data_IF_685885620325
#
_entry.id   IF_685885620325
#
_cell.length_a   1.000
_cell.length_b   1.000
_cell.length_c   1.000
_cell.angle_alpha   90.00
_cell.angle_beta   90.00
_cell.angle_gamma   90.00
#
_symmetry.space_group_name_H-M   'P 1'
#
loop_
_entity.id
_entity.type
_entity.pdbx_description
1 polymer ?
#
# COMPACT_ATOMS: atom_id res chain seq x y z
N UNK A 1 -18.37 7.16 -53.77
CA UNK A 1 -18.68 7.17 -53.13
C UNK A 1 -18.15 5.87 -52.42
N UNK A 2 -16.71 5.43 -52.28
CA UNK A 2 -15.86 5.02 -51.34
C UNK A 2 -15.02 5.42 -50.27
N UNK A 3 -14.32 6.63 -50.35
CA UNK A 3 -13.90 7.06 -49.41
C UNK A 3 -14.24 7.08 -47.93
N UNK A 4 -15.57 7.58 -48.12
CA UNK A 4 -16.15 8.30 -46.73
C UNK A 4 -16.41 6.70 -45.49
N UNK A 5 -16.82 5.55 -46.37
CA UNK A 5 -16.62 4.61 -45.43
C UNK A 5 -15.35 3.92 -44.45
N UNK A 6 -14.14 4.34 -45.07
CA UNK A 6 -12.52 3.73 -44.17
C UNK A 6 -12.59 4.97 -42.98
N UNK A 7 -12.62 6.19 -43.52
CA UNK A 7 -12.49 7.34 -42.79
C UNK A 7 -14.00 7.00 -41.04
N UNK A 8 -14.98 6.46 -41.69
CA UNK A 8 -15.73 6.06 -40.20
C UNK A 8 -14.98 5.40 -39.59
N UNK A 9 -14.74 4.25 -40.31
CA UNK A 9 -14.59 2.67 -39.44
C UNK A 9 -13.08 3.30 -38.49
N UNK A 10 -11.79 3.63 -39.06
CA UNK A 10 -10.99 4.22 -38.36
C UNK A 10 -10.88 5.50 -37.35
N UNK A 11 -12.19 6.21 -37.54
CA UNK A 11 -12.17 6.81 -36.08
C UNK A 11 -12.89 6.21 -34.78
N UNK A 12 -14.33 5.30 -35.84
CA UNK A 12 -14.94 4.75 -34.80
C UNK A 12 -13.64 3.27 -33.70
N UNK A 13 -12.83 3.22 -35.17
CA UNK A 13 -11.56 2.48 -33.90
C UNK A 13 -10.21 3.17 -32.86
N UNK A 14 -10.33 4.53 -33.65
CA UNK A 14 -9.51 5.12 -32.42
C UNK A 14 -10.32 5.73 -30.91
N UNK A 15 -11.61 6.40 -31.48
CA UNK A 15 -12.34 6.46 -30.35
C UNK A 15 -12.44 5.25 -29.32
N UNK A 16 -12.82 3.69 -29.83
CA UNK A 16 -12.36 2.54 -29.18
C UNK A 16 -11.40 2.47 -28.50
N UNK A 17 -10.13 3.12 -29.06
CA UNK A 17 -8.98 2.69 -28.41
C UNK A 17 -8.99 3.98 -27.96
N UNK A 18 -8.87 5.01 -27.49
CA UNK A 18 -8.77 5.81 -26.51
C UNK A 18 -10.19 5.65 -25.40
N UNK A 19 -11.46 5.04 -25.56
CA UNK A 19 -12.00 5.35 -24.66
C UNK A 19 -11.33 3.72 -23.59
N UNK A 20 -11.07 2.80 -24.12
CA UNK A 20 -10.25 1.59 -23.79
C UNK A 20 -8.85 1.96 -23.31
N UNK A 21 -8.30 2.77 -23.88
CA UNK A 21 -6.82 3.92 -22.65
C UNK A 21 -7.69 4.23 -21.35
N UNK A 22 -8.39 5.16 -21.66
CA UNK A 22 -9.36 5.63 -20.45
C UNK A 22 -9.92 4.75 -19.42
N UNK A 23 -10.40 4.20 -19.88
CA UNK A 23 -11.40 2.77 -18.61
C UNK A 23 -10.25 2.26 -17.58
N UNK A 24 -9.93 2.47 -16.31
CA UNK A 24 -9.30 1.57 -15.92
C UNK A 24 -7.70 1.72 -15.74
N UNK A 25 -7.07 2.25 -16.67
CA UNK A 25 -5.90 2.31 -16.34
C UNK A 25 -4.80 3.80 -15.84
N UNK A 26 -3.93 2.89 -15.44
CA UNK A 26 -2.82 3.99 -14.63
C UNK A 26 -2.30 4.41 -15.93
N UNK A 27 -1.68 5.48 -16.43
CA UNK A 27 -0.55 5.73 -17.44
C UNK A 27 0.21 6.63 -17.17
N UNK A 28 1.51 6.49 -16.62
CA UNK A 28 3.00 7.11 -16.40
C UNK A 28 3.84 7.14 -17.35
N UNK A 29 4.17 8.81 -17.87
CA UNK A 29 5.10 9.35 -18.94
C UNK A 29 6.02 9.14 -18.17
N UNK A 30 7.60 8.68 -19.01
CA UNK A 30 8.65 8.21 -18.75
C UNK A 30 9.36 9.06 -19.57
N UNK A 31 10.46 9.96 -19.43
CA UNK A 31 11.40 10.31 -20.05
C UNK A 31 12.75 9.09 -20.65
N UNK A 32 12.72 8.57 -19.23
CA UNK A 32 14.01 7.66 -19.24
C UNK A 32 13.41 5.94 -18.35
N UNK A 33 14.01 5.02 -18.67
CA UNK A 33 13.70 3.89 -17.30
C UNK A 33 14.07 4.46 -16.22
N UNK A 34 15.42 5.18 -15.88
CA UNK A 34 15.91 5.77 -14.36
C UNK A 34 15.02 6.71 -13.61
N UNK A 35 13.30 7.38 -14.33
CA UNK A 35 12.56 7.97 -13.75
C UNK A 35 12.03 7.18 -12.58
N UNK A 36 11.88 5.66 -13.04
CA UNK A 36 11.35 4.78 -11.82
C UNK A 36 12.45 4.59 -10.91
N UNK A 37 13.89 5.15 -10.80
CA UNK A 37 14.43 4.48 -9.74
C UNK A 37 14.91 5.72 -8.96
N UNK A 38 15.48 5.52 -8.07
CA UNK A 38 16.23 6.34 -7.55
C UNK A 38 17.81 7.40 -8.27
N UNK A 39 18.18 8.27 -8.12
CA UNK A 39 19.34 8.48 -8.09
C UNK A 39 20.34 8.69 -7.93
N UNK A 40 20.47 7.93 -6.33
CA UNK A 40 21.09 8.28 -5.21
C UNK A 40 21.67 6.63 -5.48
N UNK A 41 21.11 6.07 -6.18
CA UNK A 41 21.41 3.78 -6.13
C UNK A 41 21.99 3.64 -7.50
N UNK A 42 23.63 3.64 -7.65
CA UNK A 42 24.01 3.68 -8.79
C UNK A 42 23.98 1.72 -9.65
N UNK A 43 23.20 1.13 -8.85
CA UNK A 43 22.99 -0.37 -8.98
C UNK A 43 22.22 -0.28 -10.20
N UNK A 44 22.18 -1.64 -10.86
CA UNK A 44 21.41 -1.75 -12.43
C UNK A 44 20.01 -2.03 -12.02
N UNK A 45 18.88 -2.03 -13.30
CA UNK A 45 17.50 -2.44 -12.89
C UNK A 45 16.97 -3.20 -12.07
N UNK A 46 17.84 -4.20 -12.20
CA UNK A 46 17.46 -5.66 -10.87
C UNK A 46 17.56 -5.54 -9.79
N UNK A 47 18.18 -4.79 -9.41
CA UNK A 47 18.21 -4.52 -7.55
C UNK A 47 18.29 -2.79 -7.38
N UNK A 48 18.18 -1.79 -7.95
CA UNK A 48 18.09 -0.26 -7.75
C UNK A 48 17.01 -0.12 -7.21
N UNK A 49 16.98 0.51 -6.48
CA UNK A 49 15.76 1.32 -4.85
C UNK A 49 15.25 2.16 -6.37
N UNK A 50 13.55 2.17 -5.84
CA UNK A 50 12.69 2.98 -7.06
C UNK A 50 12.56 4.21 -6.01
N UNK A 51 12.21 5.36 -7.00
CA UNK A 51 12.09 6.67 -6.22
C UNK A 51 11.09 6.85 -5.93
N UNK A 52 11.34 7.25 -4.64
CA UNK A 52 10.07 8.26 -4.10
C UNK A 52 9.11 9.17 -4.44
N UNK A 53 9.53 9.82 -6.17
CA UNK A 53 8.95 10.46 -6.58
C UNK A 53 8.04 9.31 -7.43
N UNK A 54 8.24 8.47 -7.98
CA UNK A 54 7.34 7.67 -9.14
C UNK A 54 6.86 6.63 -7.95
N UNK A 55 7.01 6.33 -6.67
CA UNK A 55 6.17 5.53 -5.69
C UNK A 55 4.94 6.97 -5.37
N UNK A 56 5.28 7.96 -5.35
CA UNK A 56 3.95 8.66 -5.07
C UNK A 56 3.40 9.56 -6.25
N UNK A 57 3.42 9.42 -7.17
CA UNK A 57 3.12 9.25 -8.59
C UNK A 57 2.21 7.86 -8.09
N UNK A 58 2.39 7.02 -8.67
CA UNK A 58 1.78 6.03 -8.35
C UNK A 58 0.69 5.83 -7.48
N UNK A 59 0.96 6.52 -6.05
CA UNK A 59 0.10 6.59 -5.48
C UNK A 59 -1.17 7.35 -5.54
N UNK A 60 -0.98 8.52 -6.04
CA UNK A 60 -1.59 9.57 -6.73
C UNK A 60 -2.89 9.03 -7.88
N UNK A 61 -1.91 8.38 -8.42
CA UNK A 61 -2.57 7.61 -9.79
C UNK A 61 -4.08 6.56 -9.37
N UNK A 62 -3.51 5.89 -8.22
CA UNK A 62 -4.43 4.79 -8.14
C UNK A 62 -5.29 5.35 -6.96
N UNK A 63 -5.33 6.57 -6.80
CA UNK A 63 -5.97 7.00 -5.14
C UNK A 63 -7.49 6.67 -5.39
N UNK A 64 -7.99 7.27 -6.67
CA UNK A 64 -9.27 7.82 -6.80
C UNK A 64 -10.17 6.45 -7.46
N UNK A 65 -9.12 5.04 -7.64
CA UNK A 65 -9.50 3.58 -8.09
C UNK A 65 -10.18 3.38 -7.17
N UNK A 66 -11.55 2.74 -7.50
CA UNK A 66 -12.22 1.64 -6.28
C UNK A 66 -10.82 0.46 -6.03
N UNK A 67 -11.55 0.20 -4.99
CA UNK A 67 -10.39 -0.77 -4.55
C UNK A 67 -11.18 -2.51 -5.38
N UNK A 68 -12.15 -2.59 -5.43
CA UNK A 68 -13.27 -3.55 -6.19
C UNK A 68 -12.69 -3.42 -7.68
N UNK A 69 -11.68 -2.83 -8.36
CA UNK A 69 -11.52 -2.80 -9.42
C UNK A 69 -10.30 -3.83 -9.38
N UNK A 70 -9.99 -4.86 -9.44
CA UNK A 70 -8.36 -5.74 -9.22
C UNK A 70 -7.79 -5.99 -10.76
N UNK A 71 -8.47 -5.52 -11.80
CA UNK A 71 -8.01 -5.44 -13.24
C UNK A 71 -7.78 -4.05 -13.71
N UNK A 72 -6.25 -3.37 -12.54
CA UNK A 72 -6.16 -2.42 -13.39
C UNK A 72 -4.25 -2.33 -14.34
N UNK A 73 -4.60 -1.89 -15.21
CA UNK A 73 -3.09 -1.80 -15.59
C UNK A 73 -2.36 -0.84 -15.56
N UNK A 74 -1.22 -0.51 -15.14
CA UNK A 74 0.09 -0.06 -14.95
C UNK A 74 0.91 0.33 -15.99
N UNK A 75 0.70 1.44 -17.21
CA UNK A 75 1.01 1.75 -18.61
C UNK A 75 2.30 2.43 -18.17
N UNK A 76 3.31 2.20 -18.60
CA UNK A 76 4.65 2.95 -18.40
C UNK A 76 5.02 3.64 -19.75
N UNK A 77 4.56 4.63 -20.22
CA UNK A 77 4.78 5.25 -21.36
C UNK A 77 6.21 5.82 -21.82
N UNK A 78 6.82 5.66 -23.08
CA UNK A 78 8.54 5.44 -22.85
C UNK A 78 8.62 6.08 -24.26
N UNK A 79 9.32 7.04 -24.57
CA UNK A 79 10.09 7.36 -26.28
C UNK A 79 10.12 5.89 -27.10
N UNK A 80 9.75 6.02 -28.01
CA UNK A 80 9.68 4.60 -29.22
C UNK A 80 11.42 4.10 -29.17
N UNK A 81 12.39 5.57 -29.26
CA UNK A 81 13.27 5.25 -29.27
C UNK A 81 14.20 4.69 -28.56
N UNK A 82 13.63 5.21 -27.20
CA UNK A 82 14.65 4.34 -25.93
C UNK A 82 14.11 2.97 -25.68
N UNK A 83 12.94 2.69 -26.36
CA UNK A 83 12.41 1.02 -25.85
C UNK A 83 13.38 -0.32 -26.00
N UNK A 84 13.64 -0.57 -24.77
CA UNK A 84 14.45 -2.05 -24.49
C UNK A 84 13.48 -2.87 -23.82
N UNK A 85 13.36 -4.03 -24.73
CA UNK A 85 12.78 -5.26 -24.56
C UNK A 85 13.40 -6.14 -23.33
N UNK A 86 14.41 -6.22 -23.00
CA UNK A 86 15.60 -6.64 -22.25
C UNK A 86 14.95 -6.03 -20.88
N UNK A 87 15.19 -4.77 -20.75
CA UNK A 87 15.45 -4.19 -19.59
C UNK A 87 14.18 -3.39 -19.02
N UNK A 88 12.97 -3.52 -20.03
CA UNK A 88 11.63 -3.91 -19.45
C UNK A 88 11.05 -5.09 -18.82
N UNK A 89 11.67 -6.23 -18.97
CA UNK A 89 11.79 -7.59 -18.28
C UNK A 89 12.19 -7.40 -16.79
N UNK A 90 13.55 -6.87 -17.07
CA UNK A 90 14.15 -6.75 -15.45
C UNK A 90 13.35 -6.21 -14.62
N UNK A 91 13.17 -4.48 -15.21
CA UNK A 91 11.75 -3.87 -14.49
C UNK A 91 10.41 -4.51 -13.76
N UNK A 92 9.93 -4.65 -14.68
CA UNK A 92 8.41 -5.00 -14.59
C UNK A 92 9.24 -6.08 -13.37
N UNK A 93 9.99 -7.38 -13.43
CA UNK A 93 9.79 -8.37 -12.45
C UNK A 93 10.85 -7.23 -11.13
N UNK A 94 11.57 -6.23 -11.06
CA UNK A 94 11.73 -5.74 -10.20
C UNK A 94 10.75 -5.11 -8.95
N UNK A 95 9.78 -3.74 -10.36
CA UNK A 95 8.47 -3.51 -9.90
C UNK A 95 7.73 -4.63 -8.57
N UNK A 96 7.24 -6.02 -9.40
CA UNK A 96 6.51 -6.55 -8.77
C UNK A 96 7.03 -7.34 -7.42
N UNK A 97 8.64 -7.30 -7.37
CA UNK A 97 9.22 -7.99 -6.21
C UNK A 97 9.60 -6.58 -4.96
N UNK A 98 9.26 -5.91 -5.52
CA UNK A 98 9.20 -4.74 -4.49
C UNK A 98 7.94 -4.36 -4.36
N UNK A 99 6.71 -4.26 -4.72
CA UNK A 99 5.51 -4.40 -4.15
C UNK A 99 4.79 -5.22 -3.60
N UNK A 100 5.10 -6.69 -3.90
CA UNK A 100 4.82 -7.92 -3.30
C UNK A 100 5.51 -8.05 -1.88
N UNK A 101 7.01 -7.24 -1.66
CA UNK A 101 7.99 -7.28 -0.72
C UNK A 101 7.30 -6.70 0.47
N UNK A 102 7.04 -5.26 0.18
CA UNK A 102 6.47 -4.10 1.04
C UNK A 102 5.01 -4.44 1.68
N UNK A 103 4.09 -5.34 0.23
CA UNK A 103 3.00 -5.46 0.90
C UNK A 103 2.85 -7.21 2.47
N UNK A 104 3.86 -7.80 2.25
CA UNK A 104 4.05 -8.50 3.06
C UNK A 104 4.59 -7.81 4.03
N UNK A 105 5.66 -7.23 4.01
CA UNK A 105 6.08 -6.32 5.23
C UNK A 105 4.89 -5.51 6.05
N UNK A 106 4.38 -5.05 5.34
CA UNK A 106 3.09 -4.04 5.51
C UNK A 106 2.07 -5.22 6.64
N UNK A 107 1.56 -5.63 6.03
CA UNK A 107 0.60 -6.83 5.92
C UNK A 107 1.05 -7.68 7.20
N UNK A 108 2.41 -7.92 7.88
CA UNK A 108 3.32 -8.61 8.96
C UNK A 108 3.13 -7.44 9.87
N UNK A 109 3.90 -5.98 9.63
CA UNK A 109 3.35 -5.16 10.89
C UNK A 109 2.32 -5.24 11.28
N UNK A 110 0.79 -4.90 10.33
CA UNK A 110 -0.20 -4.71 11.35
C UNK A 110 -1.00 -5.76 11.87
N UNK A 111 -0.79 -6.85 11.33
CA UNK A 111 -0.88 -8.32 12.09
C UNK A 111 0.02 -8.81 13.39
N UNK A 112 1.40 -8.13 13.86
CA UNK A 112 2.27 -7.87 15.08
C UNK A 112 1.96 -6.90 15.75
N UNK A 113 1.21 -5.80 15.31
CA UNK A 113 0.55 -4.62 16.02
C UNK A 113 -1.06 -4.90 16.34
N UNK A 114 -1.88 -5.74 15.64
CA UNK A 114 -3.06 -6.53 16.26
C UNK A 114 -2.38 -7.68 17.71
N UNK A 115 -2.02 -8.60 17.31
CA UNK A 115 -1.44 -9.61 18.34
C UNK A 115 -0.68 -8.77 19.58
N UNK A 116 0.34 -7.80 19.36
CA UNK A 116 0.82 -7.14 20.56
C UNK A 116 -0.62 -6.42 21.08
N UNK A 117 -1.46 -5.50 20.35
CA UNK A 117 -2.63 -5.15 21.41
C UNK A 117 -3.44 -5.71 22.16
N UNK A 118 -3.69 -7.20 21.70
CA UNK A 118 -4.34 -8.31 22.21
C UNK A 118 -4.09 -8.52 23.14
N UNK A 119 -2.39 -8.73 23.28
CA UNK A 119 -1.63 -9.36 24.73
C UNK A 119 -1.82 -7.84 25.14
N UNK A 120 -1.65 -6.55 25.50
CA UNK A 120 -1.75 -5.34 26.30
C UNK A 120 -3.27 -4.99 26.93
N UNK A 121 -4.12 -5.52 26.00
CA UNK A 121 -5.37 -5.40 26.34
C UNK A 121 -5.79 -6.75 27.12
N UNK A 122 -5.29 -7.75 27.24
CA UNK A 122 -5.78 -9.09 28.45
C UNK A 122 -5.02 -8.45 29.45
N UNK A 123 -3.29 -8.03 29.31
CA UNK A 123 -2.99 -7.45 30.54
C UNK A 123 -3.47 -6.63 31.22
N UNK A 124 -4.22 -6.07 30.32
CA UNK A 124 -5.04 -4.49 31.40
C UNK A 124 -6.38 -4.78 31.82
N UNK A 125 -6.84 -5.83 31.38
CA UNK A 125 -8.32 -6.87 31.88
C UNK A 125 -7.69 -7.07 32.71
N UNK A 126 -6.96 -7.82 33.03
CA UNK A 126 -6.28 -8.55 34.42
C UNK A 126 -5.71 -7.18 35.45
N UNK A 127 -5.43 -5.88 35.06
CA UNK A 127 -5.16 -5.38 36.24
C UNK A 127 -6.52 -4.83 36.79
N UNK A 128 -7.37 -4.51 35.98
CA UNK A 128 -8.49 -4.38 36.44
C UNK A 128 -9.65 -5.37 37.41
N UNK A 129 -9.19 -6.52 36.78
CA UNK A 129 -9.69 -7.79 37.62
C UNK A 129 -8.86 -7.65 39.33
N UNK A 130 -7.47 -7.51 39.14
CA UNK A 130 -6.82 -7.53 40.10
C UNK A 130 -7.36 -6.27 41.41
N UNK A 131 -7.61 -5.08 40.63
CA UNK A 131 -8.00 -3.92 41.45
C UNK A 131 -9.59 -4.07 42.11
N UNK A 132 -10.15 -5.21 41.55
CA UNK A 132 -11.85 -4.93 41.75
C UNK A 132 -11.55 -6.31 43.08
N UNK A 133 -10.41 -7.03 42.99
CA UNK A 133 -10.38 -8.19 44.23
C UNK A 133 -9.91 -7.33 45.50
N UNK A 134 -9.36 -6.72 44.99
CA UNK A 134 -8.06 -5.65 46.08
C UNK A 134 -8.85 -4.95 46.89
N UNK A 135 -10.19 -4.31 45.74
CA UNK A 135 -10.92 -3.59 46.36
C UNK A 135 -11.60 -3.44 48.00
N UNK A 136 -12.04 -4.74 48.00
CA UNK A 136 -12.91 -5.08 49.75
C UNK A 136 -11.47 -5.36 50.55
N UNK A 137 -10.04 -5.35 50.59
CA UNK A 137 -9.38 -5.88 51.27
C UNK A 137 -8.72 -3.90 52.16
N UNK A 138 -9.32 -3.70 53.53
CA UNK A 138 -8.55 -2.72 54.07
C UNK A 138 -7.33 -2.86 54.65
N UNK A 139 -6.58 -1.89 54.54
CA UNK A 139 -4.87 -1.65 55.00
C UNK A 139 -4.39 -1.00 53.99
N UNK A 140 -3.19 0.21 54.45
CA UNK A 140 -2.25 0.87 53.82
C UNK A 140 -1.84 0.31 52.40
N UNK A 141 -1.35 -0.29 52.97
CA UNK A 141 -0.35 -0.86 51.11
C UNK A 141 -1.72 -1.87 50.27
N UNK A 142 -2.81 -2.13 50.44
CA UNK A 142 -3.90 -2.43 49.77
C UNK A 142 -4.51 -1.02 49.24
N UNK A 143 -4.26 0.14 49.77
CA UNK A 143 -4.43 1.27 49.16
C UNK A 143 -3.72 2.01 48.33
N UNK A 144 -2.51 1.76 48.80
CA UNK A 144 -1.53 2.15 47.73
C UNK A 144 -1.49 1.18 46.41
N UNK A 145 -1.51 0.07 46.52
CA UNK A 145 -1.60 -0.92 45.64
C UNK A 145 -3.08 -0.58 44.36
N UNK A 146 -3.64 -0.31 45.10
CA UNK A 146 -5.40 0.16 44.20
C UNK A 146 -5.19 1.35 43.61
N UNK A 147 -4.61 2.29 44.19
CA UNK A 147 -4.26 3.59 43.66
C UNK A 147 -3.60 3.53 42.48
N UNK A 148 -2.70 2.42 42.17
CA UNK A 148 -1.53 2.46 41.16
C UNK A 148 -2.41 1.37 39.87
N UNK A 149 -2.95 0.39 40.53
CA UNK A 149 -3.60 -0.65 39.73
C UNK A 149 -4.45 -0.07 38.68
N UNK A 150 -5.23 0.69 39.61
CA UNK A 150 -6.66 1.15 39.16
C UNK A 150 -5.85 2.26 37.55
N UNK A 151 -5.20 3.13 37.85
CA UNK A 151 -4.80 3.80 36.41
C UNK A 151 -4.21 2.73 35.64
N UNK A 152 -3.32 1.85 35.99
CA UNK A 152 -2.47 1.27 34.98
C UNK A 152 -3.35 0.35 34.39
N UNK A 153 -4.43 -0.30 34.68
CA UNK A 153 -5.21 -0.91 34.29
C UNK A 153 -5.95 -0.70 33.44
N UNK A 154 -6.56 0.90 33.40
CA UNK A 154 -7.32 1.50 32.31
C UNK A 154 -6.75 2.01 30.89
N UNK A 155 -5.52 2.22 31.54
CA UNK A 155 -4.57 2.42 30.53
C UNK A 155 -3.85 2.34 29.69
N UNK A 156 -3.70 0.39 30.28
CA UNK A 156 -3.15 -0.48 29.22
C UNK A 156 -4.50 -0.95 28.47
N UNK A 157 -5.06 -1.26 29.10
CA UNK A 157 -6.79 -1.45 28.28
C UNK A 157 -7.13 -0.30 27.07
N UNK A 158 -7.07 0.89 27.29
CA UNK A 158 -7.37 1.94 25.91
C UNK A 158 -5.40 1.61 24.94
N UNK A 159 -4.34 1.28 25.51
CA UNK A 159 -3.58 0.98 24.56
C UNK A 159 -3.34 0.02 24.13
N UNK A 160 -4.14 -1.07 24.48
CA UNK A 160 -4.25 -2.26 23.89
C UNK A 160 -5.61 -2.21 22.19
N UNK A 161 -6.45 -1.55 23.10
CA UNK A 161 -7.84 -1.17 22.14
C UNK A 161 -6.99 0.02 20.81
N UNK A 162 -5.92 1.24 20.92
CA UNK A 162 -5.89 1.45 20.42
C UNK A 162 -4.65 1.02 19.00
N UNK A 163 -3.80 0.43 19.64
CA UNK A 163 -3.14 -1.15 18.69
C UNK A 163 -3.75 -1.76 17.85
N UNK A 164 -4.66 -2.77 18.29
CA UNK A 164 -6.06 -3.02 17.75
C UNK A 164 -7.01 -2.30 16.69
N UNK A 165 -7.40 -1.58 16.58
CA UNK A 165 -8.29 -0.73 16.15
C UNK A 165 -7.97 0.29 15.22
N UNK A 166 -7.04 1.60 15.94
CA UNK A 166 -6.60 2.70 15.39
C UNK A 166 -5.34 2.57 14.11
N UNK A 167 -4.59 2.04 15.16
CA UNK A 167 -3.24 2.12 14.66
C UNK A 167 -2.92 1.34 13.06
N UNK A 168 -3.72 0.13 13.23
CA UNK A 168 -4.09 -0.70 11.70
C UNK A 168 -4.61 0.28 10.60
N UNK A 169 -5.50 0.82 11.28
CA UNK A 169 -6.44 1.72 10.03
C UNK A 169 -5.66 2.88 9.74
N UNK A 170 -4.50 3.39 10.54
CA UNK A 170 -3.78 4.27 9.82
C UNK A 170 -2.51 3.59 8.99
N UNK A 171 -2.43 2.29 8.73
CA UNK A 171 -1.27 1.66 8.06
C UNK A 171 -2.03 1.10 7.21
N UNK A 172 -3.52 0.45 6.90
CA UNK A 172 -3.79 -0.22 6.36
C UNK A 172 -3.53 0.93 4.45
N UNK A 173 -3.89 1.97 4.09
CA UNK A 173 -3.89 2.54 3.20
C UNK A 173 -2.72 2.25 2.16
N UNK A 174 -1.32 2.41 3.11
CA UNK A 174 -0.18 1.87 2.61
C UNK A 174 0.06 -0.17 2.32
N UNK A 175 -0.47 -0.15 3.26
CA UNK A 175 -1.20 -2.08 2.82
C UNK A 175 -1.77 -2.40 1.65
N UNK A 176 -2.61 -1.48 1.03
CA UNK A 176 -4.00 -1.41 0.14
C UNK A 176 -3.28 -0.88 -1.38
N UNK A 177 -2.12 0.02 -0.93
CA UNK A 177 -1.63 0.42 -2.27
C UNK A 177 -0.37 -0.61 -2.60
N UNK A 178 0.40 -1.58 -1.89
CA UNK A 178 1.38 -2.25 -2.09
C UNK A 178 0.39 -3.59 -2.88
N UNK A 179 -0.65 -3.69 -1.70
CA UNK A 179 -1.70 -5.00 -2.91
C UNK A 179 -2.29 -5.17 -4.20
N UNK A 180 -3.14 -3.66 -4.16
CA UNK A 180 -3.03 -2.49 -5.88
C UNK A 180 -2.02 -3.37 -6.79
N UNK A 181 -0.63 -2.61 -6.61
CA UNK A 181 0.10 -2.59 -7.47
C UNK A 181 0.73 -3.94 -7.61
N UNK A 182 1.31 -4.81 -6.42
CA UNK A 182 1.60 -5.80 -7.11
C UNK A 182 0.31 -6.66 -7.89
N UNK A 183 -0.96 -6.70 -7.83
CA UNK A 183 -1.82 -6.87 -8.21
C UNK A 183 -2.40 -6.79 -10.07
N UNK A 184 -1.67 -5.64 -10.29
CA UNK A 184 -1.83 -5.07 -11.70
C UNK A 184 -1.00 -5.34 -12.72
N UNK A 185 -1.31 -5.29 -13.80
CA UNK A 185 -0.24 -5.78 -15.02
C UNK A 185 0.28 -4.16 -15.30
N UNK A 186 1.66 -4.84 -15.34
CA UNK A 186 2.29 -3.85 -15.59
C UNK A 186 2.86 -3.87 -17.46
N UNK A 187 2.55 -3.15 -18.09
CA UNK A 187 3.12 -3.24 -19.62
C UNK A 187 3.74 -1.77 -20.16
N UNK A 188 4.74 -1.88 -20.73
CA UNK A 188 5.17 -0.67 -21.80
C UNK A 188 4.78 -0.15 -23.06
N UNK A 189 4.48 1.16 -22.93
CA UNK A 189 3.98 1.67 -24.44
C UNK A 189 4.57 2.66 -24.80
N UNK A 190 4.69 2.59 -26.32
CA UNK A 190 5.49 4.27 -26.82
C UNK A 190 4.51 4.86 -26.87
N UNK A 191 5.31 6.25 -26.82
CA UNK A 191 4.69 7.05 -27.51
C UNK A 191 5.60 8.02 -28.48
#
# INVERSE_FOLDING_TARGET
>A
MLDNKNSAKDSIAESQKEKKMRQGNVSLILNSYNDIFSDFDPRGYVQRALSDDFLQECRRAVRDKSPSEEKFELRLLVPKIKRNVNDEIKIKIRLKNHFLKHYLEKKKEIKNLRYSGVAWFIIGVIFSLMAAFIYPFEGFYFDVLFVMIEPAGWFTVWSGLDKIFLNPKDKMPDARFYKKMYGCHITFIDY
#
